data_IF_939594861071
#
_entry.id   IF_939594861071
#
_cell.length_a   1.000
_cell.length_b   1.000
_cell.length_c   1.000
_cell.angle_alpha   90.00
_cell.angle_beta   90.00
_cell.angle_gamma   90.00
#
_symmetry.space_group_name_H-M   'P 1'
#
loop_
_entity.id
_entity.type
_entity.pdbx_description
1 polymer ?
#
# COMPACT_ATOMS: atom_id res chain seq x y z
N UNK A 1 8.42 4.73 2.71
CA UNK A 1 7.01 3.60 2.59
C UNK A 1 5.53 3.97 3.01
N UNK A 2 4.59 5.27 3.64
CA UNK A 2 4.61 5.81 4.47
C UNK A 2 3.32 5.03 4.61
N UNK A 3 2.61 4.94 5.41
CA UNK A 3 1.50 4.17 6.17
C UNK A 3 1.22 3.80 7.17
N UNK A 4 0.16 4.00 7.79
CA UNK A 4 -0.34 3.84 8.99
C UNK A 4 -0.74 2.56 8.89
N UNK A 5 -0.74 1.71 10.48
CA UNK A 5 -1.50 0.39 10.20
C UNK A 5 -2.90 1.13 11.35
N UNK A 6 -3.76 0.93 11.23
CA UNK A 6 -4.96 1.73 12.25
C UNK A 6 -5.44 0.47 12.74
N UNK A 7 -6.04 -0.07 14.12
CA UNK A 7 -6.59 -1.03 14.66
C UNK A 7 -8.03 -0.31 14.60
N UNK A 8 -8.46 -0.99 14.62
CA UNK A 8 -10.58 -0.06 14.66
C UNK A 8 -11.46 -1.58 15.90
N UNK A 9 -12.08 -1.33 17.02
CA UNK A 9 -12.78 -2.47 17.75
C UNK A 9 -14.15 -2.52 17.17
N UNK A 10 -14.66 -3.09 16.55
CA UNK A 10 -15.81 -4.20 15.83
C UNK A 10 -16.45 -4.03 16.92
N UNK A 11 -18.18 -3.22 17.20
CA UNK A 11 -18.73 -2.38 18.48
C UNK A 11 -18.96 -3.33 19.45
N UNK A 12 -17.99 -2.73 20.87
CA UNK A 12 -18.87 -2.85 21.87
C UNK A 12 -18.57 -1.22 22.70
N UNK A 13 -19.46 -0.89 23.37
CA UNK A 13 -19.76 0.49 24.01
C UNK A 13 -18.19 0.74 24.59
N UNK A 14 -17.47 1.87 24.33
CA UNK A 14 -16.79 2.49 24.60
C UNK A 14 -16.91 2.56 25.98
N UNK A 15 -16.24 2.02 27.08
CA UNK A 15 -16.39 2.20 28.22
C UNK A 15 -15.11 3.69 28.03
N UNK A 16 -15.81 4.77 29.58
CA UNK A 16 -14.88 6.08 29.32
C UNK A 16 -13.44 5.93 29.65
N UNK A 17 -13.45 5.02 29.97
CA UNK A 17 -11.99 4.40 30.65
C UNK A 17 -10.87 4.29 29.40
N UNK A 18 -11.52 3.74 28.23
CA UNK A 18 -11.06 3.23 27.28
C UNK A 18 -10.86 4.00 25.33
N UNK A 19 -10.32 5.61 26.19
CA UNK A 19 -10.10 6.43 25.57
C UNK A 19 -8.83 5.67 24.38
N UNK A 20 -8.87 5.87 23.01
CA UNK A 20 -8.03 5.48 22.15
C UNK A 20 -7.10 5.83 21.95
N UNK A 21 -5.35 5.94 23.57
CA UNK A 21 -4.40 6.59 23.01
C UNK A 21 -3.99 5.86 21.76
N UNK A 22 -3.75 6.83 20.69
CA UNK A 22 -2.48 6.55 19.89
C UNK A 22 -1.34 6.84 20.39
N UNK A 23 -0.88 6.17 20.53
CA UNK A 23 0.19 6.45 21.24
C UNK A 23 1.17 7.59 20.58
N UNK A 24 1.75 8.47 21.21
CA UNK A 24 2.83 9.16 20.94
C UNK A 24 4.07 8.41 20.20
N UNK A 25 3.96 8.16 18.91
CA UNK A 25 5.54 7.38 18.33
C UNK A 25 6.11 7.37 19.28
N UNK A 26 6.72 6.23 19.94
CA UNK A 26 8.18 5.56 19.71
C UNK A 26 8.79 5.19 18.18
N UNK A 27 8.86 6.35 17.88
CA UNK A 27 9.60 6.95 16.64
C UNK A 27 10.94 6.57 17.14
N UNK A 28 11.60 5.15 17.25
CA UNK A 28 12.92 4.51 17.49
C UNK A 28 13.57 5.38 16.32
N UNK A 29 14.49 6.46 15.98
CA UNK A 29 14.76 6.90 15.04
C UNK A 29 16.33 5.48 14.64
N UNK A 30 16.39 5.56 13.37
CA UNK A 30 16.96 4.12 12.71
C UNK A 30 18.57 4.21 12.92
N UNK A 31 19.02 3.49 14.07
CA UNK A 31 20.47 3.46 14.36
C UNK A 31 20.80 2.78 13.11
N UNK A 32 22.61 2.83 12.93
CA UNK A 32 22.74 2.84 11.43
C UNK A 32 23.28 1.95 10.85
N UNK A 33 22.66 0.60 11.25
CA UNK A 33 22.87 -0.58 10.97
C UNK A 33 22.33 -2.02 11.16
N UNK A 34 20.99 -1.58 11.65
CA UNK A 34 20.32 -2.93 11.99
C UNK A 34 18.60 -2.80 10.80
N UNK A 35 18.27 -3.70 10.36
CA UNK A 35 17.33 -3.32 9.81
C UNK A 35 15.95 -2.49 10.20
N UNK A 36 15.40 -1.33 9.39
CA UNK A 36 14.52 -0.97 10.10
C UNK A 36 13.63 -1.73 10.79
N UNK A 37 13.57 -1.55 12.21
CA UNK A 37 12.41 -2.04 13.32
C UNK A 37 11.28 -1.06 13.24
N UNK A 38 10.49 -0.93 12.46
CA UNK A 38 9.47 -0.21 12.68
C UNK A 38 8.11 -0.62 13.84
N UNK A 39 8.48 -0.35 14.78
CA UNK A 39 7.79 -1.06 16.39
C UNK A 39 6.18 0.18 16.19
N UNK A 40 5.11 0.11 16.19
CA UNK A 40 4.12 0.64 15.87
C UNK A 40 3.52 0.09 16.95
N UNK A 41 3.68 0.00 18.08
CA UNK A 41 3.09 -1.24 19.02
C UNK A 41 2.13 -0.35 19.76
N UNK A 42 0.61 -0.56 19.16
CA UNK A 42 -0.29 -0.21 19.75
C UNK A 42 -1.01 -1.12 20.82
N UNK A 43 -1.17 -0.87 22.34
CA UNK A 43 -1.66 -1.12 23.55
C UNK A 43 -2.89 -1.12 23.54
N UNK A 44 -4.09 -1.97 23.04
CA UNK A 44 -5.68 -2.24 23.14
C UNK A 44 -6.05 -2.78 24.74
N UNK A 45 -7.54 -3.07 24.67
CA UNK A 45 -8.22 -3.10 25.87
C UNK A 45 -8.04 -4.24 25.71
N UNK A 46 -8.37 -5.12 26.91
CA UNK A 46 -7.87 -6.14 26.91
C UNK A 46 -9.13 -7.09 26.76
N UNK A 47 -10.49 -6.82 26.24
CA UNK A 47 -11.42 -7.31 26.04
C UNK A 47 -11.85 -7.08 23.85
N UNK A 48 -12.41 -7.95 23.39
CA UNK A 48 -13.17 -7.59 22.22
C UNK A 48 -12.56 -8.30 20.85
N UNK A 49 -13.61 -8.20 20.31
CA UNK A 49 -13.55 -9.03 18.88
C UNK A 49 -12.53 -7.56 17.95
N UNK A 50 -11.29 -7.11 17.28
CA UNK A 50 -10.31 -6.38 16.81
C UNK A 50 -10.51 -6.66 15.46
N UNK A 51 -10.45 -5.54 14.48
CA UNK A 51 -9.98 -5.69 13.13
C UNK A 51 -9.27 -4.65 12.82
N UNK A 52 -7.68 -5.42 12.08
CA UNK A 52 -6.24 -4.47 11.47
C UNK A 52 -7.23 -3.67 10.30
N UNK A 53 -7.21 -2.73 10.03
CA UNK A 53 -7.14 -1.77 8.98
C UNK A 53 -5.93 -0.88 8.45
N UNK A 54 -5.39 -0.87 7.44
CA UNK A 54 -4.18 -0.31 6.54
C UNK A 54 -5.20 1.41 6.47
N UNK A 55 -4.14 2.31 6.69
CA UNK A 55 -4.37 3.43 6.66
C UNK A 55 -3.12 4.38 5.91
N UNK A 56 -3.77 4.95 4.65
CA UNK A 56 -2.78 6.21 4.11
C UNK A 56 -2.71 7.45 4.50
N UNK A 57 -1.10 7.35 4.94
CA UNK A 57 -0.64 8.67 5.36
C UNK A 57 -1.20 10.20 5.11
N UNK A 58 -1.80 10.56 3.84
CA UNK A 58 -2.10 11.48 3.47
C UNK A 58 -3.57 11.58 3.83
N UNK A 59 -4.08 11.17 4.83
CA UNK A 59 -5.39 10.95 5.43
C UNK A 59 -5.23 11.66 6.61
N UNK A 60 -3.96 11.17 7.41
CA UNK A 60 -4.21 12.29 8.72
C UNK A 60 -2.49 12.91 8.51
N UNK A 61 -2.50 13.54 7.30
CA UNK A 61 -1.18 14.70 7.19
C UNK A 61 -1.53 15.60 7.73
N UNK A 62 -0.36 16.25 8.96
CA UNK A 62 -0.69 17.77 9.52
C UNK A 62 -0.85 18.29 8.86
N UNK A 63 -0.36 18.68 7.37
CA UNK A 63 -0.46 19.54 6.53
C UNK A 63 -1.74 19.86 5.56
N UNK A 64 -2.73 18.75 6.03
CA UNK A 64 -4.00 19.03 5.24
C UNK A 64 -4.61 20.32 5.18
N UNK A 65 -4.82 21.11 4.53
CA UNK A 65 -5.68 22.53 4.18
C UNK A 65 -7.25 22.45 4.49
N UNK A 66 -7.67 23.47 5.55
CA UNK A 66 -9.15 23.20 5.80
C UNK A 66 -10.36 23.83 4.47
N UNK A 67 -9.43 24.60 3.70
CA UNK A 67 -9.70 24.71 2.05
C UNK A 67 -9.61 24.46 1.45
N UNK A 68 -10.61 24.08 -0.06
CA UNK A 68 -9.92 23.00 -0.97
C UNK A 68 -8.30 23.34 -1.35
N UNK A 69 -7.63 22.49 -1.62
CA UNK A 69 -6.36 22.36 -1.72
C UNK A 69 -5.98 23.49 -3.23
N UNK A 70 -5.04 23.85 -2.72
CA UNK A 70 -4.26 24.56 -4.33
C UNK A 70 -3.89 23.45 -5.78
N UNK A 71 -3.75 24.08 -6.49
CA UNK A 71 -3.18 23.00 -7.81
C UNK A 71 -1.72 22.81 -7.15
N UNK A 72 -1.03 23.47 -6.54
CA UNK A 72 0.33 22.89 -5.55
C UNK A 72 -0.19 21.77 -4.26
N UNK A 73 -0.43 22.18 -3.42
CA UNK A 73 -0.94 21.12 -2.44
C UNK A 73 -1.19 20.09 -3.08
N UNK A 74 -2.12 19.61 -3.96
CA UNK A 74 -2.50 18.80 -4.44
C UNK A 74 -1.40 17.87 -5.80
N UNK A 75 -0.92 18.68 -6.23
CA UNK A 75 0.46 17.72 -6.75
C UNK A 75 1.33 17.42 -5.71
N UNK A 76 1.29 17.59 -4.67
CA UNK A 76 1.85 17.14 -3.19
C UNK A 76 1.20 15.87 -3.07
N UNK A 77 -0.58 15.99 -3.19
CA UNK A 77 -1.13 14.35 -2.80
C UNK A 77 -1.42 15.11 -1.64
N UNK A 78 -2.14 16.06 -1.23
CA UNK A 78 -2.67 16.75 -0.27
C UNK A 78 -3.98 16.74 -0.47
N UNK A 79 -5.26 16.33 0.55
CA UNK A 79 -6.79 16.06 0.61
C UNK A 79 -7.04 17.37 1.58
N UNK A 80 -7.95 17.86 1.12
CA UNK A 80 -8.76 18.81 2.64
C UNK A 80 -8.85 18.04 3.88
N UNK A 81 -8.77 18.73 4.37
CA UNK A 81 -9.03 18.05 6.22
C UNK A 81 -10.48 17.66 6.13
N UNK A 82 -10.74 16.47 6.89
CA UNK A 82 -11.53 16.09 7.33
C UNK A 82 -11.59 15.67 8.52
N UNK A 83 -12.03 15.65 9.21
CA UNK A 83 -12.35 15.37 10.89
C UNK A 83 -12.83 14.01 11.12
N UNK A 84 -13.32 13.53 10.05
CA UNK A 84 -13.85 12.16 9.78
C UNK A 84 -13.07 11.17 8.68
N UNK A 85 -12.18 10.15 9.65
CA UNK A 85 -11.63 8.85 8.97
C UNK A 85 -12.53 7.94 8.49
N UNK A 86 -13.25 8.17 7.25
CA UNK A 86 -14.22 6.97 7.25
C UNK A 86 -13.44 5.59 6.99
N UNK A 87 -13.23 5.61 8.33
CA UNK A 87 -12.37 3.85 8.42
C UNK A 87 -13.10 2.56 7.75
N UNK A 88 -14.39 2.30 8.38
CA UNK A 88 -15.45 1.58 7.99
C UNK A 88 -15.94 1.55 6.39
N UNK A 89 -16.10 2.53 6.18
CA UNK A 89 -16.61 2.76 4.56
C UNK A 89 -15.42 2.01 3.48
N UNK A 90 -14.02 2.00 3.78
CA UNK A 90 -13.06 1.12 3.19
C UNK A 90 -12.84 -0.35 3.14
N UNK A 91 -13.90 -1.24 3.29
CA UNK A 91 -13.46 -2.85 3.65
C UNK A 91 -12.12 -3.52 2.66
N UNK A 92 -11.77 -2.58 1.83
CA UNK A 92 -10.72 -2.98 0.71
C UNK A 92 -9.20 -2.47 2.01
N UNK A 93 -9.31 -2.08 3.33
CA UNK A 93 -8.23 -1.49 4.05
C UNK A 93 -8.16 -2.63 4.93
N UNK A 94 -8.93 -3.13 5.27
CA UNK A 94 -9.44 -4.19 6.13
C UNK A 94 -8.31 -5.49 6.28
N UNK A 95 -7.09 -5.58 6.74
CA UNK A 95 -6.44 -6.47 6.60
C UNK A 95 -6.97 -7.91 7.12
N UNK A 96 -7.56 -7.73 8.03
CA UNK A 96 -8.36 -8.76 8.97
C UNK A 96 -9.23 -9.72 8.04
N UNK A 97 -10.01 -8.96 7.03
CA UNK A 97 -11.27 -9.77 6.20
C UNK A 97 -12.30 -10.22 7.00
N UNK A 98 -12.49 -11.55 7.32
CA UNK A 98 -13.57 -11.87 8.37
C UNK A 98 -12.95 -12.67 9.46
N UNK A 99 -11.37 -12.16 9.72
CA UNK A 99 -11.03 -12.92 10.87
C UNK A 99 -10.66 -11.53 12.33
N UNK A 100 -11.30 -11.79 13.00
CA UNK A 100 -11.18 -11.16 14.22
C UNK A 100 -10.05 -11.30 15.08
N UNK A 101 -9.56 -10.46 15.73
CA UNK A 101 -8.07 -11.19 16.65
C UNK A 101 -8.59 -10.88 17.80
N UNK A 102 -8.60 -11.88 18.89
CA UNK A 102 -9.25 -11.57 19.98
C UNK A 102 -7.37 -11.26 21.26
N UNK A 103 -8.38 -10.17 21.85
CA UNK A 103 -7.40 -9.86 23.01
C UNK A 103 -5.81 -8.98 22.68
N UNK A 104 -5.99 -8.70 21.09
CA UNK A 104 -4.80 -7.86 20.62
C UNK A 104 -4.00 -6.99 21.24
N UNK A 105 -2.61 -7.72 21.66
CA UNK A 105 -1.30 -7.28 22.66
C UNK A 105 -0.87 -6.25 21.85
N UNK A 106 0.08 -6.68 20.84
CA UNK A 106 0.81 -5.78 19.70
C UNK A 106 0.42 -6.09 18.32
N UNK A 107 1.25 -5.23 17.90
CA UNK A 107 1.13 -5.36 16.09
C UNK A 107 2.65 -5.44 15.78
N UNK A 108 3.58 -5.96 15.18
CA UNK A 108 4.87 -5.38 14.78
C UNK A 108 4.95 -5.45 13.58
N UNK A 109 5.28 -4.93 12.69
CA UNK A 109 6.01 -4.92 11.34
C UNK A 109 6.95 -5.08 11.01
N UNK A 110 7.85 -5.64 9.76
CA UNK A 110 9.15 -5.65 9.33
C UNK A 110 9.12 -5.39 7.62
N UNK A 111 10.17 -4.97 6.76
CA UNK A 111 10.49 -5.38 6.19
C UNK A 111 10.45 -6.89 5.24
N UNK A 112 9.66 -7.15 3.84
CA UNK A 112 10.13 -7.80 3.34
C UNK A 112 11.35 -7.34 2.54
N UNK A 113 12.03 -8.97 1.70
CA UNK A 113 12.83 -8.67 0.41
C UNK A 113 12.15 -8.12 -0.78
N UNK A 114 10.76 -8.00 -0.88
CA UNK A 114 10.36 -7.09 -1.73
C UNK A 114 10.04 -5.84 -1.17
N UNK A 115 10.70 -4.35 -1.60
CA UNK A 115 10.37 -3.19 -1.04
C UNK A 115 9.26 -2.83 -1.14
N UNK A 116 7.85 -3.46 -2.30
CA UNK A 116 6.87 -2.86 -2.25
C UNK A 116 5.81 -3.59 -0.55
N UNK A 117 6.50 -4.53 0.10
CA UNK A 117 5.67 -5.89 0.80
C UNK A 117 6.10 -5.08 1.93
N UNK A 118 5.16 -5.18 3.19
CA UNK A 118 5.92 -5.83 4.22
C UNK A 118 5.17 -6.78 5.06
N UNK A 119 5.49 -7.21 5.92
CA UNK A 119 5.02 -8.30 6.81
C UNK A 119 4.84 -7.51 8.38
N UNK A 120 3.04 -7.67 8.56
CA UNK A 120 2.28 -7.39 9.74
C UNK A 120 2.08 -8.81 10.22
N UNK A 121 2.86 -8.76 11.51
CA UNK A 121 1.98 -9.58 12.98
C UNK A 121 1.46 -9.20 14.04
N UNK A 122 0.39 -9.70 14.38
CA UNK A 122 -0.24 -9.21 15.09
C UNK A 122 -0.09 -10.39 16.37
N UNK A 123 -0.13 -9.83 17.16
CA UNK A 123 -0.38 -11.17 18.62
C UNK A 123 -0.85 -10.48 20.19
N UNK A 124 -2.08 -11.65 20.48
CA UNK A 124 -2.60 -11.22 22.05
C UNK A 124 -2.87 -12.79 22.12
N UNK A 125 -4.22 -13.13 22.42
CA UNK A 125 -4.69 -14.05 22.78
C UNK A 125 -4.77 -15.39 21.37
N UNK A 126 -5.24 -14.48 20.15
CA UNK A 126 -4.67 -15.05 18.35
C UNK A 126 -3.68 -14.46 18.05
N UNK A 127 -2.73 -15.57 17.16
CA UNK A 127 -1.76 -14.71 16.08
C UNK A 127 -2.24 -14.37 14.87
N UNK A 128 -2.04 -13.43 14.43
CA UNK A 128 -2.20 -12.78 12.96
C UNK A 128 -1.33 -12.55 11.94
N UNK A 129 -0.81 -12.98 11.12
CA UNK A 129 -0.09 -12.63 9.88
C UNK A 129 -0.04 -12.64 8.65
N UNK A 130 0.17 -11.29 7.90
CA UNK A 130 -0.90 -11.06 6.57
C UNK A 130 1.02 -10.68 6.14
N UNK A 131 1.00 -10.71 4.98
CA UNK A 131 1.99 -9.74 3.84
C UNK A 131 0.84 -8.32 3.27
N UNK A 132 1.77 -7.68 3.28
CA UNK A 132 0.85 -6.37 2.60
C UNK A 132 1.95 -5.02 1.87
N UNK A 133 0.95 -4.98 0.92
CA UNK A 133 1.31 -3.90 0.13
C UNK A 133 0.72 -2.42 0.03
N UNK A 134 1.49 -1.54 0.77
CA UNK A 134 0.59 -0.52 1.06
C UNK A 134 0.86 0.57 -0.45
N UNK A 135 1.59 0.29 -1.32
CA UNK A 135 1.55 1.64 -2.37
C UNK A 135 0.91 0.43 -3.66
N UNK A 136 0.13 -0.67 -3.60
CA UNK A 136 0.25 -1.41 -4.20
C UNK A 136 1.39 -2.24 -4.77
N UNK A 137 2.00 -3.80 -5.15
CA UNK A 137 3.32 -4.35 -5.54
C UNK A 137 3.84 -3.54 -6.54
N UNK A 138 4.68 -2.50 -6.61
CA UNK A 138 5.64 -2.46 -7.84
C UNK A 138 6.77 -3.01 -8.28
N UNK A 139 7.15 -3.89 -7.91
CA UNK A 139 8.42 -4.70 -7.88
C UNK A 139 8.05 -6.36 -7.91
N UNK A 140 6.69 -6.31 -8.25
CA UNK A 140 6.33 -7.52 -8.92
C UNK A 140 5.40 -7.17 -10.07
N UNK A 141 5.14 -8.01 -11.46
CA UNK A 141 4.69 -8.14 -12.41
C UNK A 141 3.16 -8.70 -11.68
N UNK A 142 2.16 -8.21 -12.38
CA UNK A 142 0.54 -8.09 -11.75
C UNK A 142 0.22 -9.70 -12.40
N UNK A 143 -0.27 -10.76 -11.64
CA UNK A 143 -0.94 -11.90 -11.93
C UNK A 143 -1.58 -12.01 -13.17
N UNK A 144 -2.52 -10.86 -13.12
CA UNK A 144 -3.58 -10.61 -14.44
C UNK A 144 -2.83 -10.32 -15.34
N UNK A 145 -1.53 -10.47 -15.70
CA UNK A 145 -0.66 -9.72 -16.78
C UNK A 145 -0.81 -10.34 -18.15
N UNK A 146 -1.00 -9.72 -19.32
CA UNK A 146 -1.44 -10.04 -20.15
C UNK A 146 -0.23 -10.39 -21.37
N UNK A 147 0.57 -11.52 -20.96
CA UNK A 147 1.76 -12.19 -21.68
C UNK A 147 1.78 -12.76 -23.03
N UNK A 148 0.00 -13.43 -23.03
CA UNK A 148 -0.17 -13.58 -24.63
C UNK A 148 -0.08 -12.40 -25.18
N UNK A 149 -0.72 -11.43 -25.62
CA UNK A 149 -0.53 -9.94 -26.24
C UNK A 149 0.42 -9.53 -26.17
N UNK A 150 1.39 -9.73 -25.05
CA UNK A 150 3.09 -8.97 -25.15
C UNK A 150 3.65 -9.21 -25.79
N UNK A 151 3.40 -11.20 -26.75
CA UNK A 151 4.11 -11.74 -27.30
C UNK A 151 3.80 -12.01 -28.46
N UNK A 152 2.18 -11.58 -29.46
CA UNK A 152 1.69 -11.75 -30.20
C UNK A 152 2.28 -9.79 -30.65
N UNK A 153 2.00 -8.95 -29.71
CA UNK A 153 2.76 -7.98 -30.09
C UNK A 153 4.44 -7.63 -30.79
N UNK A 154 5.32 -8.36 -30.18
CA UNK A 154 6.38 -8.77 -29.75
C UNK A 154 7.13 -9.03 -31.69
N UNK A 155 6.12 -10.41 -32.06
CA UNK A 155 5.96 -11.60 -33.10
C UNK A 155 5.42 -10.30 -34.62
N UNK A 156 4.81 -9.39 -33.90
CA UNK A 156 4.16 -8.54 -35.43
C UNK A 156 4.81 -7.38 -35.53
N UNK A 157 5.42 -6.78 -34.47
CA UNK A 157 6.26 -5.69 -34.94
C UNK A 157 7.80 -6.71 -35.22
N UNK A 158 8.20 -7.58 -35.03
CA UNK A 158 9.32 -8.67 -35.77
C UNK A 158 8.96 -8.67 -37.06
N UNK A 159 8.08 -9.18 -37.42
CA UNK A 159 7.34 -9.29 -38.87
C UNK A 159 7.20 -8.06 -39.98
N UNK A 160 6.64 -6.95 -39.32
CA UNK A 160 6.61 -5.97 -39.65
C UNK A 160 8.22 -4.90 -40.12
N UNK A 161 8.94 -5.36 -39.01
CA UNK A 161 10.41 -4.56 -39.30
C UNK A 161 11.17 -5.40 -40.44
N UNK A 162 11.19 -7.09 -40.91
CA UNK A 162 11.21 -7.43 -41.78
C UNK A 162 10.72 -7.48 -43.38
N UNK A 163 9.48 -7.05 -43.51
CA UNK A 163 9.11 -6.31 -44.55
C UNK A 163 9.48 -5.17 -44.59
N UNK A 164 8.99 -4.36 -43.68
CA UNK A 164 9.96 -2.46 -43.97
C UNK A 164 11.10 -2.75 -44.87
N UNK A 165 12.07 -3.54 -43.99
CA UNK A 165 13.56 -3.41 -44.21
C UNK A 165 13.39 -4.00 -46.12
N UNK A 166 12.67 -5.32 -46.77
CA UNK A 166 12.81 -5.65 -47.71
C UNK A 166 11.62 -4.95 -48.89
N UNK A 167 10.98 -3.92 -47.95
CA UNK A 167 10.39 -3.14 -49.29
C UNK A 167 11.69 -1.62 -49.28
N UNK A 168 11.98 -1.59 -48.25
CA UNK A 168 12.79 0.00 -48.15
C UNK A 168 13.77 -0.48 -49.20
N UNK A 169 14.43 -1.78 -49.24
CA UNK A 169 15.78 -2.08 -49.98
C UNK A 169 15.62 -2.01 -51.43
N UNK A 170 13.96 -2.67 -51.74
CA UNK A 170 13.54 -2.91 -53.02
C UNK A 170 13.45 -0.85 -53.25
N UNK A 171 12.99 -0.48 -52.55
CA UNK A 171 12.82 1.51 -52.99
C UNK A 171 13.98 1.69 -53.11
N UNK A 172 15.05 1.99 -52.58
CA UNK A 172 16.17 1.97 -52.62
C UNK A 172 16.94 2.00 -54.02
N UNK A 173 17.20 0.20 -54.17
CA UNK A 173 17.71 -0.02 -55.65
C UNK A 173 17.02 0.59 -56.52
N UNK A 174 15.55 1.07 -56.74
CA UNK A 174 14.94 1.73 -57.94
C UNK A 174 15.33 3.07 -57.66
N UNK A 175 15.33 3.43 -56.89
CA UNK A 175 16.21 5.03 -56.61
C UNK A 175 17.33 5.15 -57.21
N UNK A 176 18.60 4.11 -57.33
CA UNK A 176 19.34 4.37 -57.15
C UNK A 176 19.64 3.68 -58.98
N UNK A 177 18.58 3.39 -59.59
CA UNK A 177 18.86 3.18 -60.97
C UNK A 177 18.33 3.70 -61.92
N UNK A 178 17.37 4.78 -61.46
CA UNK A 178 16.97 6.16 -61.93
C UNK A 178 18.35 7.13 -62.16
#
# INVERSE_FOLDING_TARGET
MDFYVVIVRLQGTLHPSEELYLPYQDYVPAGDGDGARYHASVHLGRHGDWQIYKLARNLIDPRQPEKPPTPEEQAEGLMMYSPLVPVYSRPQAMLTYNRTVENLQSISTASAELESTTLVFAHGLDMFYVRMTPAKSFDLLPSDFNHEMLILLCLAFLVATYLTKALARRKALQTAWK
#
